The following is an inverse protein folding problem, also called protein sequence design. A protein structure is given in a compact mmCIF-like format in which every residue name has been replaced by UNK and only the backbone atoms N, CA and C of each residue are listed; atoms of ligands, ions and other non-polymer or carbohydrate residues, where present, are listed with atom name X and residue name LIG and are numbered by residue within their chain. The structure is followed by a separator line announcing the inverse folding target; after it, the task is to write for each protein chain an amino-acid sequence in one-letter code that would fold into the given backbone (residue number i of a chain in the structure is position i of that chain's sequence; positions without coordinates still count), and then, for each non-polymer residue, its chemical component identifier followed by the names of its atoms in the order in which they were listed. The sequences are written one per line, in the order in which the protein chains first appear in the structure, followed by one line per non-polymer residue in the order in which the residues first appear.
data_IF_737837189940
#
_entry.id   IF_737837189940
#
_cell.length_a   1.000
_cell.length_b   1.000
_cell.length_c   1.000
_cell.angle_alpha   90.00
_cell.angle_beta   90.00
_cell.angle_gamma   90.00
#
_symmetry.space_group_name_H-M   'P 1'
#
loop_
_entity.id
_entity.type
_entity.pdbx_description
1 polymer ?
#
# COMPACT_ATOMS: atom_id res chain seq x y z
N UNK A 1 -0.44 -15.68 -14.19
CA UNK A 1 0.46 -14.94 -13.80
C UNK A 1 1.32 -15.69 -13.29
N UNK A 2 2.58 -16.23 -12.90
CA UNK A 2 3.55 -16.15 -11.77
C UNK A 2 4.48 -15.19 -11.40
N UNK A 3 3.97 -14.46 -10.28
CA UNK A 3 4.54 -13.72 -9.44
C UNK A 3 5.89 -14.42 -8.14
N UNK A 4 5.72 -16.18 -7.87
CA UNK A 4 6.40 -16.46 -6.85
C UNK A 4 7.87 -16.01 -7.43
N UNK A 5 8.83 -15.92 -8.04
CA UNK A 5 9.98 -16.03 -8.69
C UNK A 5 10.00 -14.34 -8.30
N UNK A 6 9.61 -13.23 -8.25
CA UNK A 6 9.44 -11.97 -8.21
C UNK A 6 9.63 -11.69 -6.96
N UNK A 7 8.02 -12.50 -5.65
CA UNK A 7 8.27 -12.43 -4.10
C UNK A 7 8.93 -12.98 -3.98
N UNK A 8 9.79 -14.35 -3.93
CA UNK A 8 11.23 -14.78 -3.78
C UNK A 8 12.15 -13.67 -3.98
N UNK A 9 12.27 -13.14 -4.90
CA UNK A 9 13.72 -12.54 -5.58
C UNK A 9 13.89 -10.87 -4.36
N UNK A 10 12.39 -10.85 -3.88
CA UNK A 10 12.24 -9.25 -3.25
C UNK A 10 12.03 -10.05 -1.39
N UNK A 11 12.11 -11.35 -1.12
CA UNK A 11 12.19 -11.62 0.16
C UNK A 11 13.64 -11.13 0.91
N UNK A 12 14.87 -11.42 0.29
CA UNK A 12 15.93 -10.80 0.76
C UNK A 12 15.94 -9.19 0.80
N UNK A 13 15.04 -8.27 0.35
CA UNK A 13 14.93 -7.17 0.38
C UNK A 13 13.98 -6.40 1.31
N UNK A 14 12.90 -7.69 1.29
CA UNK A 14 12.03 -6.96 2.72
C UNK A 14 12.24 -7.87 3.92
N UNK A 15 11.87 -7.51 5.10
CA UNK A 15 12.75 -8.29 6.00
C UNK A 15 11.55 -8.97 7.07
N UNK A 16 10.00 -8.86 5.96
CA UNK A 16 8.79 -8.72 6.90
C UNK A 16 8.22 -9.91 5.80
N UNK A 17 8.51 -9.99 4.39
CA UNK A 17 7.99 -11.12 3.69
C UNK A 17 8.54 -12.28 3.33
N UNK A 18 9.72 -12.46 3.93
CA UNK A 18 9.77 -14.14 4.17
C UNK A 18 8.96 -14.77 5.36
N UNK A 19 8.87 -14.15 6.57
CA UNK A 19 8.25 -14.56 7.66
C UNK A 19 6.73 -14.79 7.49
N UNK A 20 6.19 -13.77 6.68
CA UNK A 20 4.90 -13.55 5.74
C UNK A 20 4.29 -14.93 5.53
N UNK A 21 5.22 -15.08 4.17
CA UNK A 21 5.40 -15.81 3.32
C UNK A 21 4.99 -17.33 4.22
N UNK A 22 5.86 -17.92 5.02
CA UNK A 22 5.77 -18.87 5.51
C UNK A 22 5.11 -19.54 6.53
N UNK A 23 4.06 -17.98 6.85
CA UNK A 23 2.98 -18.39 7.60
C UNK A 23 1.33 -18.07 6.66
N UNK A 24 1.98 -17.58 5.54
CA UNK A 24 0.32 -17.78 4.98
C UNK A 24 -0.34 -16.41 5.01
N UNK A 25 0.67 -15.36 5.51
CA UNK A 25 -0.04 -14.11 5.88
C UNK A 25 0.41 -13.15 4.38
N UNK A 26 0.94 -13.49 3.26
CA UNK A 26 0.66 -12.66 2.47
C UNK A 26 -0.39 -13.10 1.13
N UNK A 27 -1.43 -12.32 1.35
CA UNK A 27 -2.32 -12.49 -0.15
C UNK A 27 -2.40 -11.52 -0.88
N UNK A 28 -2.38 -11.79 -2.56
CA UNK A 28 -2.45 -11.36 -3.26
C UNK A 28 -4.41 -11.43 -4.25
N UNK A 29 -4.36 -10.12 -4.83
CA UNK A 29 -5.64 -10.14 -4.97
C UNK A 29 -5.32 -9.59 -6.39
N UNK A 30 -5.51 -10.24 -7.02
CA UNK A 30 -5.92 -10.13 -8.47
C UNK A 30 -6.88 -8.91 -9.24
N UNK A 31 -6.55 -7.81 -9.75
CA UNK A 31 -7.57 -7.03 -10.72
C UNK A 31 -7.04 -6.97 -12.02
N UNK A 32 -7.70 -6.99 -13.22
CA UNK A 32 -7.82 -6.56 -14.18
C UNK A 32 -8.11 -5.23 -15.20
N UNK A 33 -7.15 -4.32 -15.37
CA UNK A 33 -7.79 -3.04 -15.65
C UNK A 33 -8.42 -3.09 -16.88
N UNK A 34 -9.69 -3.12 -17.40
CA UNK A 34 -10.81 -2.69 -18.09
C UNK A 34 -11.43 -1.72 -17.91
N UNK A 35 -11.28 -1.17 -18.86
CA UNK A 35 -11.96 0.76 -19.51
C UNK A 35 -11.49 1.54 -19.57
N UNK A 36 -11.84 2.65 -19.02
CA UNK A 36 -10.81 3.88 -18.73
C UNK A 36 -10.04 4.00 -18.10
N UNK A 37 -9.04 4.89 -18.17
CA UNK A 37 -7.92 5.08 -16.95
C UNK A 37 -8.60 5.71 -15.45
N UNK A 38 -9.79 6.61 -15.63
CA UNK A 38 -10.49 6.65 -14.40
C UNK A 38 -11.16 5.79 -13.54
N UNK A 39 -12.40 4.98 -14.41
CA UNK A 39 -12.65 4.16 -13.68
C UNK A 39 -11.79 2.86 -13.16
N UNK A 40 -10.29 2.48 -13.77
CA UNK A 40 -9.66 1.83 -13.54
C UNK A 40 -9.10 2.11 -11.62
N UNK A 41 -8.61 3.80 -11.80
CA UNK A 41 -8.21 3.95 -10.70
C UNK A 41 -9.11 3.72 -9.52
N UNK A 42 -10.57 3.92 -9.43
CA UNK A 42 -11.78 4.34 -8.50
C UNK A 42 -11.59 2.91 -8.16
N UNK A 43 -11.80 1.73 -9.26
CA UNK A 43 -11.91 0.27 -8.73
C UNK A 43 -9.98 -0.30 -8.12
N UNK A 44 -9.37 0.31 -8.34
CA UNK A 44 -8.28 -0.01 -7.45
C UNK A 44 -8.33 0.93 -6.78
N UNK A 45 -8.73 1.76 -6.30
CA UNK A 45 -8.69 2.47 -4.51
C UNK A 45 -10.01 1.27 -4.07
N UNK A 46 -11.13 1.21 -4.51
CA UNK A 46 -11.91 0.05 -3.78
C UNK A 46 -11.21 -0.99 -3.25
N UNK A 47 -10.94 -1.82 -4.46
CA UNK A 47 -9.63 -2.88 -4.15
C UNK A 47 -9.11 -2.71 -2.45
N UNK A 48 -8.11 -1.83 -2.56
CA UNK A 48 -7.26 -0.95 -1.64
C UNK A 48 -7.67 -0.91 -0.67
N UNK A 49 -9.18 0.04 -0.51
CA UNK A 49 -9.85 0.21 0.63
C UNK A 49 -10.10 -1.34 1.40
N UNK A 50 -10.82 -2.26 0.82
CA UNK A 50 -10.84 -4.02 1.13
C UNK A 50 -9.88 -4.53 2.19
N UNK A 51 -8.78 -4.34 1.14
CA UNK A 51 -7.43 -5.23 1.67
C UNK A 51 -7.01 -4.25 2.55
N UNK A 52 -7.19 -2.50 3.05
CA UNK A 52 -7.06 -1.75 4.40
C UNK A 52 -7.85 -2.61 5.43
N UNK A 53 -9.21 -2.68 5.12
CA UNK A 53 -10.27 -2.84 6.09
C UNK A 53 -10.06 -4.65 6.19
N UNK A 54 -9.25 -5.42 5.76
CA UNK A 54 -9.10 -6.31 6.00
C UNK A 54 -7.78 -6.92 6.62
N UNK A 55 -7.11 -6.10 6.83
CA UNK A 55 -5.36 -6.26 7.01
C UNK A 55 -5.63 -5.57 8.39
N UNK A 56 -6.41 -3.99 8.43
CA UNK A 56 -6.67 -3.26 10.17
C UNK A 56 -6.46 -4.04 11.20
N UNK A 57 -8.19 -4.83 11.19
CA UNK A 57 -7.98 -5.69 12.63
C UNK A 57 -6.51 -6.70 12.72
N UNK A 58 -6.13 -6.86 12.06
CA UNK A 58 -4.74 -7.96 12.07
C UNK A 58 -4.06 -7.17 12.77
N UNK A 59 -3.74 -6.00 13.10
CA UNK A 59 -2.94 -4.79 13.49
C UNK A 59 -2.27 -5.42 14.80
N UNK A 60 -2.83 -5.50 15.67
CA UNK A 60 -2.71 -5.85 17.44
C UNK A 60 -2.51 -7.39 17.67
N UNK A 61 -2.61 -8.16 16.57
CA UNK A 61 -2.57 -9.84 16.63
C UNK A 61 -0.88 -9.91 17.05
N UNK A 62 -0.70 -10.93 17.48
CA UNK A 62 0.60 -11.16 17.59
C UNK A 62 1.66 -11.20 16.48
N UNK A 63 1.30 -11.34 15.57
CA UNK A 63 1.99 -12.03 13.92
C UNK A 63 1.20 -10.65 12.96
N UNK A 64 0.62 -9.79 13.66
CA UNK A 64 0.18 -8.30 12.69
C UNK A 64 1.28 -7.95 12.38
N UNK A 65 2.33 -7.61 12.44
CA UNK A 65 3.49 -7.11 11.51
C UNK A 65 4.07 -7.76 10.62
N UNK A 66 3.75 -8.87 9.86
CA UNK A 66 3.47 -9.94 8.93
C UNK A 66 2.54 -9.84 7.89
N UNK A 67 1.18 -9.74 8.46
CA UNK A 67 0.31 -9.56 7.19
C UNK A 67 0.40 -8.39 6.08
N UNK A 68 0.53 -8.92 4.98
CA UNK A 68 0.25 -8.09 3.90
C UNK A 68 -0.59 -8.49 2.66
N UNK A 69 -1.45 -7.27 2.38
CA UNK A 69 -2.33 -7.85 1.42
C UNK A 69 -1.83 -7.13 0.31
N UNK A 70 -1.79 -7.84 -1.08
CA UNK A 70 -1.03 -6.91 -1.91
C UNK A 70 -2.42 -7.03 -3.54
N UNK A 71 -2.60 -5.95 -4.02
CA UNK A 71 -3.16 -5.09 -4.67
C UNK A 71 -2.54 -5.74 -6.24
N UNK A 72 -2.76 -6.29 -6.80
CA UNK A 72 -1.67 -6.72 -8.20
C UNK A 72 -2.85 -6.44 -9.47
N UNK A 73 -2.41 -5.85 -10.29
CA UNK A 73 -3.01 -4.90 -11.20
C UNK A 73 -2.39 -5.27 -13.01
N UNK A 74 -3.63 -6.10 -13.56
CA UNK A 74 -3.34 -6.32 -15.13
C UNK A 74 -3.39 -5.36 -16.05
N UNK A 75 -2.85 -5.01 -17.19
CA UNK A 75 -3.22 -4.44 -18.19
C UNK A 75 -2.88 -2.67 -17.63
N UNK A 76 -2.37 -2.31 -16.53
CA UNK A 76 -2.39 -0.66 -16.36
C UNK A 76 -0.96 -0.77 -15.58
N UNK A 77 -0.18 0.91 -16.28
CA UNK A 77 0.97 1.26 -15.53
C UNK A 77 0.71 1.99 -13.78
N UNK A 78 1.68 2.68 -13.91
CA UNK A 78 2.08 4.18 -12.79
C UNK A 78 0.84 4.71 -12.76
N UNK A 79 0.10 5.30 -13.83
CA UNK A 79 -1.15 5.89 -13.80
C UNK A 79 -2.19 5.61 -13.05
N UNK A 80 -2.77 4.23 -12.99
CA UNK A 80 -3.59 4.25 -12.08
C UNK A 80 -3.67 4.19 -10.76
N UNK A 81 -2.62 4.00 -10.12
CA UNK A 81 -1.44 3.77 -8.71
C UNK A 81 -1.79 5.22 -7.91
N UNK A 82 -1.69 6.49 -8.68
CA UNK A 82 -1.12 7.58 -8.08
C UNK A 82 -1.91 8.40 -7.20
N UNK A 83 -3.06 9.05 -7.24
CA UNK A 83 -4.73 9.10 -6.72
C UNK A 83 -4.84 8.09 -5.56
N UNK A 84 -5.15 6.82 -5.95
CA UNK A 84 -5.63 6.21 -4.73
C UNK A 84 -4.25 5.98 -4.01
N UNK A 85 -3.39 5.58 -3.99
CA UNK A 85 -1.60 5.30 -2.91
C UNK A 85 -1.72 6.89 -1.96
N UNK A 86 -2.37 7.70 -2.92
CA UNK A 86 -1.65 8.71 -1.98
C UNK A 86 -3.36 8.87 -1.28
N UNK A 87 -4.46 9.11 -1.21
CA UNK A 87 -5.28 8.93 -0.63
C UNK A 87 -5.11 7.77 0.52
N UNK A 88 -5.05 6.84 0.14
CA UNK A 88 -4.75 5.59 0.80
C UNK A 88 -3.81 5.80 2.04
N UNK A 89 -2.50 6.25 2.09
CA UNK A 89 -1.74 6.36 2.84
C UNK A 89 -2.04 7.84 4.28
N UNK A 90 -2.56 8.58 3.80
CA UNK A 90 -3.32 9.71 4.48
C UNK A 90 -4.54 9.16 5.26
N UNK A 91 -5.57 8.26 4.80
CA UNK A 91 -6.62 7.76 5.71
C UNK A 91 -6.25 6.97 6.45
N UNK A 92 -5.28 5.84 6.09
CA UNK A 92 -4.70 4.72 6.72
C UNK A 92 -3.72 4.42 7.49
N UNK A 93 -2.55 5.68 7.46
CA UNK A 93 -1.75 5.52 7.74
C UNK A 93 -1.66 6.32 9.24
N UNK A 94 -2.55 7.17 10.06
CA UNK A 94 -2.81 7.48 11.22
C UNK A 94 -3.44 5.92 12.22
N UNK A 95 -4.41 5.34 11.29
CA UNK A 95 -4.85 3.88 12.13
C UNK A 95 -3.68 2.73 11.76
N UNK A 96 -2.45 3.09 11.14
CA UNK A 96 -1.23 1.94 11.06
C UNK A 96 -1.12 1.47 10.40
N UNK A 97 -1.66 1.81 9.24
CA UNK A 97 -1.27 0.71 7.87
C UNK A 97 -0.39 1.57 7.02
N UNK A 98 0.46 1.01 6.15
CA UNK A 98 1.47 1.36 5.11
C UNK A 98 0.90 0.73 3.98
N UNK A 99 0.87 1.75 3.06
CA UNK A 99 0.61 1.59 1.96
C UNK A 99 1.88 1.75 1.19
N UNK A 100 1.54 0.84 0.17
CA UNK A 100 3.39 0.99 -0.56
C UNK A 100 3.00 1.53 -2.04
N UNK A 101 3.30 1.66 -3.56
CA UNK A 101 3.00 1.35 -4.30
C UNK A 101 4.41 0.60 -5.27
N UNK A 102 4.35 -0.12 -5.88
CA UNK A 102 5.26 -0.44 -7.05
C UNK A 102 4.51 -0.45 -8.88
N UNK A 103 5.37 -0.03 -9.80
CA UNK A 103 4.85 0.61 -11.17
C UNK A 103 5.39 -1.27 -11.94
N UNK A 104 4.49 -1.68 -12.67
CA UNK A 104 5.57 -2.51 -13.25
C UNK A 104 6.63 -2.16 -14.35
N UNK A 105 7.45 -3.19 -14.15
CA UNK A 105 8.80 -2.62 -14.83
C UNK A 105 9.95 -1.56 -13.95
N UNK A 106 8.93 -1.14 -13.41
CA UNK A 106 9.96 0.09 -12.16
C UNK A 106 11.21 -0.38 -11.83
N UNK A 107 12.28 0.47 -12.31
CA UNK A 107 14.11 -0.09 -11.80
C UNK A 107 14.36 0.58 -10.81
N UNK A 108 14.59 0.11 -9.63
CA UNK A 108 14.61 0.46 -8.34
C UNK A 108 16.05 -0.11 -7.42
N UNK A 109 16.79 1.01 -6.76
CA UNK A 109 18.16 0.22 -5.98
C UNK A 109 17.46 0.75 -4.46
N UNK A 110 18.05 -0.53 -3.53
CA UNK A 110 18.07 -0.08 -2.46
C UNK A 110 18.85 0.39 -1.96
N UNK A 111 19.14 0.30 0.05
CA UNK A 111 19.81 1.75 0.39
C UNK A 111 21.21 1.23 0.21
N UNK A 112 21.78 -0.19 -0.10
CA UNK A 112 23.18 -0.81 -0.72
C UNK A 112 23.43 -0.29 -1.89
N UNK A 113 22.34 0.67 -2.47
CA UNK A 113 22.43 0.71 -4.48
C UNK A 113 22.63 -0.56 -5.27
N UNK A 114 21.95 -1.86 -4.30
CA UNK A 114 22.26 -3.11 -5.04
C UNK A 114 20.24 -2.68 -6.03
N UNK A 115 20.81 -3.29 -7.25
CA UNK A 115 19.15 -3.88 -8.08
C UNK A 115 18.11 -4.44 -7.23
N UNK A 116 16.92 -3.99 -7.15
CA UNK A 116 15.53 -4.60 -6.72
C UNK A 116 14.93 -5.39 -8.36
N UNK A 117 14.73 -6.69 -8.19
CA UNK A 117 14.19 -6.83 -9.25
C UNK A 117 13.23 -5.92 -9.74
N UNK A 118 12.58 -5.82 -10.67
CA UNK A 118 11.69 -4.86 -11.41
C UNK A 118 10.11 -5.70 -11.09
N UNK A 119 9.18 -4.77 -10.63
CA UNK A 119 7.53 -5.49 -10.62
C UNK A 119 7.24 -6.49 -11.60
N UNK A 120 6.52 -7.37 -12.14
CA UNK A 120 5.96 -7.56 -13.16
C UNK A 120 4.91 -7.17 -13.65
N UNK A 121 4.32 -6.87 -12.45
CA UNK A 121 3.15 -5.94 -12.41
C UNK A 121 3.11 -4.39 -11.59
N UNK A 122 2.09 -3.60 -11.90
CA UNK A 122 1.60 -2.54 -11.10
C UNK A 122 0.76 -3.33 -9.92
N UNK A 123 1.26 -3.01 -8.33
CA UNK A 123 0.59 -3.32 -7.52
C UNK A 123 0.56 -2.26 -6.11
N UNK A 124 -0.11 -2.32 -5.49
CA UNK A 124 -0.05 -1.50 -3.88
C UNK A 124 -0.32 -2.54 -2.94
N UNK A 125 0.80 -2.97 -2.18
CA UNK A 125 0.47 -3.64 -1.07
C UNK A 125 0.08 -3.10 0.10
N UNK A 126 -0.94 -3.10 1.01
CA UNK A 126 -1.46 -2.74 2.09
C UNK A 126 -0.82 -3.53 3.01
N UNK A 127 -0.28 -2.87 4.31
CA UNK A 127 0.17 -3.88 5.90
C UNK A 127 0.11 -3.32 6.78
N UNK A 128 0.34 -3.69 7.77
CA UNK A 128 0.42 -2.92 9.27
C UNK A 128 1.64 -2.29 8.84
N UNK A 129 1.69 -1.25 10.17
CA UNK A 129 2.57 -0.46 9.76
C UNK A 129 3.30 -0.85 11.22
N UNK A 130 5.36 -0.65 10.90
CA UNK A 130 6.25 -1.23 12.00
C UNK A 130 6.71 0.17 12.44
N UNK A 131 6.27 0.36 13.85
CA UNK A 131 6.32 2.02 13.74
C UNK A 131 7.38 2.49 13.92
N UNK A 132 8.31 1.67 14.61
CA UNK A 132 10.25 2.30 15.06
C UNK A 132 10.57 2.21 13.85
N UNK A 133 10.39 1.50 12.58
CA UNK A 133 11.06 1.36 11.24
C UNK A 133 10.25 1.98 10.13
N UNK A 134 9.26 2.69 10.30
CA UNK A 134 8.38 2.91 8.62
C UNK A 134 8.50 4.11 8.47
N UNK A 135 8.96 5.17 9.99
CA UNK A 135 8.67 6.52 9.27
C UNK A 135 10.28 6.91 8.30
N UNK A 136 11.20 5.96 8.68
CA UNK A 136 12.02 6.07 7.37
C UNK A 136 11.88 6.02 5.74
N UNK A 137 10.70 5.34 5.60
CA UNK A 137 10.33 5.10 4.04
C UNK A 137 9.03 5.84 3.96
N UNK A 138 8.88 7.40 4.62
CA UNK A 138 8.12 8.40 4.66
C UNK A 138 9.06 9.56 5.03
N UNK A 139 10.58 9.21 4.47
CA UNK A 139 11.03 11.10 4.84
C UNK A 139 10.85 12.09 3.61
N UNK A 140 9.61 12.18 2.87
CA UNK A 140 9.49 12.87 1.46
C UNK A 140 8.04 13.36 2.34
N UNK A 141 7.63 12.66 3.10
CA UNK A 141 5.91 12.79 3.66
C UNK A 141 6.24 12.74 5.42
N UNK A 142 6.68 14.30 6.36
CA UNK A 142 7.33 13.76 7.63
C UNK A 142 5.92 14.06 8.53
N UNK A 143 4.81 14.56 8.07
CA UNK A 143 3.78 14.53 8.60
C UNK A 143 2.90 12.77 8.93
N UNK A 144 3.10 12.76 7.68
CA UNK A 144 2.63 11.29 7.69
C UNK A 144 3.68 10.09 8.63
N UNK A 145 4.99 10.85 8.43
CA UNK A 145 5.93 9.53 9.39
C UNK A 145 5.58 9.62 10.58
N UNK A 146 5.18 10.94 11.25
CA UNK A 146 4.67 11.00 12.78
C UNK A 146 3.46 11.16 12.90
N UNK A 147 2.18 10.77 11.99
CA UNK A 147 1.00 10.06 12.54
C UNK A 147 1.43 8.36 12.71
N UNK A 148 2.22 7.83 11.46
CA UNK A 148 2.41 6.54 11.52
C UNK A 148 3.00 6.15 12.34
N UNK A 149 4.33 6.70 13.27
CA UNK A 149 5.13 6.93 14.38
C UNK A 149 3.97 6.41 15.84
N UNK A 150 2.88 7.11 15.70
CA UNK A 150 1.81 7.46 16.96
C UNK A 150 0.73 6.85 16.54
N UNK A 151 0.72 6.23 15.33
CA UNK A 151 -0.59 5.39 15.06
C UNK A 151 -0.78 4.37 15.93
N UNK A 152 -2.25 4.88 16.53
CA UNK A 152 -3.07 3.26 17.07
C UNK A 152 -4.38 3.64 16.61
N UNK A 153 -5.28 2.30 16.32
CA UNK A 153 -6.66 1.98 15.31
C UNK A 153 -7.10 2.02 16.96
N UNK A 154 -8.12 2.78 16.88
CA UNK A 154 -9.39 3.36 17.49
C UNK A 154 -10.78 2.98 17.07
N UNK A 155 -10.67 2.22 15.75
CA UNK A 155 -12.14 2.35 15.35
C UNK A 155 -13.06 2.66 14.39
N UNK A 156 -12.12 4.05 14.07
CA UNK A 156 -12.71 5.01 13.91
C UNK A 156 -13.05 5.01 11.94
N UNK A 157 -14.01 5.51 11.54
CA UNK A 157 -14.59 5.45 10.31
C UNK A 157 -13.38 6.42 10.13
N UNK A 158 -12.37 6.04 8.43
CA UNK A 158 -11.05 6.92 8.35
C UNK A 158 -12.02 7.97 7.00
N UNK A 159 -13.06 7.95 6.74
CA UNK A 159 -13.80 8.45 5.73
C UNK A 159 -15.06 9.62 6.52
N UNK A 160 -15.24 9.64 7.47
CA UNK A 160 -16.14 10.21 8.30
C UNK A 160 -16.00 11.96 8.25
N UNK A 161 -15.11 12.52 7.37
CA UNK A 161 -14.82 13.76 7.08
C UNK A 161 -14.86 14.53 5.68
N UNK A 162 -14.80 13.21 4.67
CA UNK A 162 -14.69 13.99 3.35
C UNK A 162 -16.05 12.75 3.19
N UNK A 163 -17.07 12.20 2.76
CA UNK A 163 -17.96 11.50 2.40
C UNK A 163 -17.12 9.86 1.71
N UNK A 164 -18.19 9.38 1.16
CA UNK A 164 -17.83 7.76 0.65
C UNK A 164 -17.78 7.21 -0.63
N UNK A 165 -17.99 8.96 -0.83
CA UNK A 165 -17.93 8.98 -2.79
C UNK A 165 -16.45 9.19 -3.27
N UNK A 166 -15.99 8.16 -4.05
CA UNK A 166 -14.72 8.08 -4.55
C UNK A 166 -13.85 9.34 -5.53
N UNK A 167 -15.44 10.33 -5.89
CA UNK A 167 -14.87 11.45 -6.41
C UNK A 167 -14.55 12.39 -5.44
N UNK A 168 -15.45 12.39 -4.24
CA UNK A 168 -15.03 13.29 -3.61
C UNK A 168 -13.87 12.78 -2.59
N UNK A 169 -13.10 11.70 -2.56
CA UNK A 169 -12.38 11.39 -1.76
C UNK A 169 -11.02 11.51 -2.73
N UNK A 170 -11.29 11.50 -4.12
CA UNK A 170 -10.44 12.16 -4.96
C UNK A 170 -9.88 13.48 -5.11
N UNK A 171 -11.37 14.42 -4.87
CA UNK A 171 -10.79 15.82 -5.16
C UNK A 171 -10.36 16.36 -3.49
N UNK A 172 -10.62 15.21 -2.61
CA UNK A 172 -9.69 15.46 -0.96
C UNK A 172 -8.68 15.20 -1.58
N UNK A 173 -8.15 14.30 -1.72
CA UNK A 173 -6.73 13.85 -2.11
C UNK A 173 -6.13 14.63 -2.71
N UNK A 174 -6.38 15.26 -3.72
CA UNK A 174 -5.79 16.64 -4.33
C UNK A 174 -5.51 17.86 -3.83
N UNK A 175 -5.95 18.11 -2.73
CA UNK A 175 -5.79 19.09 -1.63
C UNK A 175 -4.49 19.04 -0.41
N UNK A 176 -4.48 17.21 -0.72
CA UNK A 176 -3.32 16.82 0.39
C UNK A 176 -1.96 17.62 -0.03
N UNK A 177 -1.16 18.06 1.36
CA UNK A 177 -0.09 18.87 0.45
C UNK A 177 0.83 17.85 -0.11
N UNK A 178 1.90 18.12 -1.39
CA UNK A 178 2.33 17.78 -2.13
C UNK A 178 3.83 16.86 -1.48
N UNK A 179 4.42 16.07 -2.05
CA UNK A 179 5.64 15.77 -1.75
C UNK A 179 6.61 16.38 -1.19
N UNK A 180 7.05 16.48 -0.72
CA UNK A 180 8.27 17.53 -0.21
C UNK A 180 9.79 16.70 -0.43
#
# INVERSE_FOLDING_TARGET
MDIAAYVQAVTARCPYLAPSLDRGLTGWTLYEAVGVPLDVEAEVFHAAVQAAEWVRPLADRAQGAFVCENIAILGAGREVLQWPHWALKHLYGPVGLMIGKFAAGEERTDRGGRSIPPPPVSFLPVRVAVRPRDGRFLRHTPDLAVAVASASDDGRDVFSHIGHDWKDIRLWAQHLPSRR
#
